data_IF_701193946444
#
_entry.id   IF_701193946444
#
_cell.length_a   1.000
_cell.length_b   1.000
_cell.length_c   1.000
_cell.angle_alpha   90.00
_cell.angle_beta   90.00
_cell.angle_gamma   90.00
#
_symmetry.space_group_name_H-M   'P 1'
#
loop_
_entity.id
_entity.type
_entity.pdbx_description
1 polymer ?
#
# COMPACT_ATOMS: atom_id res chain seq x y z
N UNK A 1 -2.27 -15.98 -4.44
CA UNK A 1 -1.92 -14.34 -4.78
C UNK A 1 -1.27 -14.55 -5.69
N UNK A 2 -1.20 -12.93 -7.02
CA UNK A 2 -0.86 -12.93 -8.19
C UNK A 2 -0.15 -11.27 -7.88
N UNK A 3 1.28 -11.32 -8.34
CA UNK A 3 1.55 -10.00 -8.47
C UNK A 3 2.64 -9.87 -9.36
N UNK A 4 2.62 -8.26 -9.78
CA UNK A 4 3.60 -8.45 -11.11
C UNK A 4 4.90 -8.02 -10.60
N UNK A 5 5.22 -7.82 -8.90
CA UNK A 5 6.60 -7.30 -8.28
C UNK A 5 6.47 -7.98 -7.12
N UNK A 6 7.27 -8.57 -6.77
CA UNK A 6 7.15 -8.89 -5.43
C UNK A 6 9.05 -8.79 -4.29
N UNK A 7 9.20 -9.35 -3.20
CA UNK A 7 10.74 -9.43 -3.29
C UNK A 7 11.99 -10.22 -3.94
N UNK A 8 12.50 -9.08 -3.87
CA UNK A 8 13.29 -7.88 -2.82
C UNK A 8 12.90 -6.29 -2.86
N UNK A 9 11.69 -6.33 -4.27
CA UNK A 9 11.18 -4.92 -4.20
C UNK A 9 10.33 -4.98 -2.95
N UNK A 10 10.47 -3.55 -2.52
CA UNK A 10 9.64 -3.35 -1.34
C UNK A 10 8.63 -2.39 -2.32
N UNK A 11 7.55 -2.73 -1.67
CA UNK A 11 6.15 -1.48 -2.27
C UNK A 11 4.82 -1.61 -1.01
N UNK A 12 4.38 -1.05 -0.92
CA UNK A 12 3.01 -0.82 -0.56
C UNK A 12 1.95 -2.40 -0.71
N UNK A 13 1.96 -2.91 -1.92
CA UNK A 13 1.53 -3.57 -2.48
C UNK A 13 2.33 -5.33 -1.70
N UNK A 14 4.02 -5.29 -2.08
CA UNK A 14 4.49 -6.03 -1.48
C UNK A 14 4.02 -6.47 -0.02
N UNK A 15 4.14 -5.02 0.65
CA UNK A 15 4.10 -4.87 2.08
C UNK A 15 2.57 -6.07 2.30
N UNK A 16 1.72 -5.76 1.50
CA UNK A 16 0.31 -6.12 1.60
C UNK A 16 0.35 -7.51 1.77
N UNK A 17 0.68 -7.62 0.57
CA UNK A 17 0.34 -9.67 0.29
C UNK A 17 1.43 -10.72 1.10
N UNK A 18 2.43 -10.08 1.63
CA UNK A 18 3.24 -10.96 2.96
C UNK A 18 2.55 -10.56 4.08
N UNK A 19 2.18 -9.46 4.52
CA UNK A 19 1.61 -9.82 5.27
C UNK A 19 -0.09 -10.10 5.83
N UNK A 20 -0.82 -10.73 4.57
CA UNK A 20 -1.89 -11.70 4.27
C UNK A 20 -1.63 -12.92 4.00
N UNK A 21 -0.32 -13.12 3.63
CA UNK A 21 0.07 -14.81 3.33
C UNK A 21 0.12 -14.52 4.48
N UNK A 22 0.60 -14.24 5.51
CA UNK A 22 1.34 -14.53 6.68
C UNK A 22 0.38 -15.05 7.72
N UNK A 23 -1.23 -14.32 7.93
CA UNK A 23 -1.99 -14.16 8.44
C UNK A 23 -3.01 -15.19 7.75
N UNK A 24 -3.21 -15.54 6.61
CA UNK A 24 -3.92 -16.74 5.79
C UNK A 24 -3.27 -18.31 5.99
N UNK A 25 -2.02 -18.07 5.98
CA UNK A 25 -1.22 -19.48 6.66
C UNK A 25 -1.62 -19.51 8.09
N UNK A 26 -1.50 -18.54 9.11
CA UNK A 26 -2.05 -19.37 10.21
C UNK A 26 -3.19 -19.50 10.65
N UNK A 27 -4.46 -18.73 9.65
CA UNK A 27 -5.67 -19.30 9.30
C UNK A 27 -5.82 -20.59 9.08
N UNK A 28 -4.73 -21.27 8.50
CA UNK A 28 -4.93 -22.64 8.17
C UNK A 28 -4.93 -23.10 6.80
N UNK A 29 -4.51 -22.10 5.80
CA UNK A 29 -4.84 -22.37 4.44
C UNK A 29 -3.10 -21.96 4.00
N UNK A 30 -2.97 -22.66 2.71
CA UNK A 30 -1.66 -23.11 1.77
C UNK A 30 -1.74 -21.92 0.99
N UNK A 31 -0.75 -20.70 1.04
CA UNK A 31 -0.81 -19.84 0.41
C UNK A 31 0.42 -19.71 -0.53
N UNK A 32 0.37 -19.73 -2.10
CA UNK A 32 1.36 -19.23 -2.92
C UNK A 32 1.33 -17.62 -3.33
N UNK A 33 2.02 -17.30 -3.48
CA UNK A 33 2.30 -15.48 -4.67
C UNK A 33 3.39 -16.72 -5.84
N UNK A 34 2.62 -15.81 -6.59
CA UNK A 34 2.86 -16.03 -8.24
C UNK A 34 3.58 -14.71 -8.82
N UNK A 35 4.83 -14.94 -8.74
CA UNK A 35 5.45 -13.43 -8.89
C UNK A 35 6.67 -13.62 -10.46
N UNK A 36 6.75 -12.40 -10.94
CA UNK A 36 7.96 -12.31 -12.24
C UNK A 36 8.94 -12.01 -11.21
N UNK A 37 10.20 -12.84 -12.54
CA UNK A 37 11.88 -12.01 -11.59
C UNK A 37 12.82 -13.19 -11.89
N UNK A 38 13.79 -13.48 -11.76
CA UNK A 38 15.05 -14.16 -12.14
C UNK A 38 14.05 -15.37 -11.33
N UNK A 39 14.11 -16.92 -11.94
CA UNK A 39 13.64 -17.94 -11.47
C UNK A 39 15.14 -18.59 -10.64
N UNK A 40 15.86 -18.48 -11.00
CA UNK A 40 17.24 -18.65 -9.55
C UNK A 40 17.25 -17.68 -8.43
N UNK A 41 16.43 -16.71 -8.13
CA UNK A 41 16.56 -16.30 -6.91
C UNK A 41 15.17 -16.72 -6.29
N UNK A 42 15.99 -17.63 -5.43
CA UNK A 42 15.24 -17.90 -4.07
C UNK A 42 15.23 -17.12 -2.98
N UNK A 43 13.48 -16.33 -3.00
CA UNK A 43 13.69 -15.32 -1.72
C UNK A 43 13.87 -15.89 -0.21
N UNK A 44 14.16 -17.76 -0.36
CA UNK A 44 14.51 -18.37 0.84
C UNK A 44 12.61 -18.61 1.73
N UNK A 45 11.46 -17.73 1.10
CA UNK A 45 10.32 -17.52 1.74
C UNK A 45 9.03 -19.00 0.73
N UNK A 46 8.96 -19.74 1.69
CA UNK A 46 8.39 -21.12 0.87
C UNK A 46 6.91 -20.33 0.19
N UNK A 47 6.98 -21.83 -0.99
CA UNK A 47 5.48 -20.95 -1.98
C UNK A 47 5.43 -19.34 -2.58
N UNK A 48 6.81 -19.10 -2.84
CA UNK A 48 6.95 -17.77 -3.74
C UNK A 48 7.45 -18.84 -4.74
N UNK A 49 6.62 -18.03 -5.75
CA UNK A 49 7.02 -18.76 -7.05
C UNK A 49 7.13 -17.71 -8.38
N UNK A 50 8.54 -17.68 -8.61
CA UNK A 50 9.22 -16.60 -9.91
C UNK A 50 9.16 -17.13 -11.36
N UNK A 51 8.43 -16.34 -11.67
CA UNK A 51 8.66 -16.89 -13.49
C UNK A 51 9.16 -16.34 -14.01
N UNK A 52 9.92 -16.27 -14.98
CA UNK A 52 11.10 -15.65 -15.90
C UNK A 52 10.63 -14.73 -16.77
N UNK A 53 10.92 -13.45 -16.28
CA UNK A 53 10.72 -11.98 -17.00
C UNK A 53 11.79 -11.33 -17.66
N UNK A 54 11.75 -10.29 -18.81
CA UNK A 54 12.85 -9.17 -18.99
C UNK A 54 12.63 -8.33 -17.76
N UNK A 55 13.80 -7.51 -17.21
CA UNK A 55 13.59 -7.03 -16.81
C UNK A 55 13.12 -4.98 -16.89
N UNK A 56 12.08 -4.43 -16.21
CA UNK A 56 12.25 -3.03 -16.67
C UNK A 56 13.05 -2.34 -15.82
N UNK A 57 14.53 -1.96 -16.38
CA UNK A 57 15.23 -1.12 -15.64
C UNK A 57 15.26 -1.37 -14.29
N UNK A 58 15.61 -0.58 -13.02
CA UNK A 58 15.43 -0.84 -11.71
C UNK A 58 14.22 -0.81 -10.85
N UNK A 59 13.25 -1.10 -12.12
CA UNK A 59 12.09 -0.64 -11.02
C UNK A 59 11.50 -1.68 -10.03
N UNK A 60 12.07 -2.99 -10.29
CA UNK A 60 11.69 -4.17 -9.62
C UNK A 60 10.70 -5.05 -10.85
N UNK A 61 10.25 -4.13 -11.51
CA UNK A 61 8.69 -5.08 -12.24
C UNK A 61 9.66 -5.35 -13.23
N UNK A 62 9.18 -6.66 -14.00
CA UNK A 62 9.12 -7.59 -15.17
C UNK A 62 8.52 -7.83 -16.24
N UNK A 63 8.75 -7.57 -17.49
CA UNK A 63 7.63 -8.10 -18.71
C UNK A 63 7.55 -9.51 -18.85
N UNK A 64 6.77 -10.23 -18.99
CA UNK A 64 6.32 -11.19 -19.19
C UNK A 64 4.73 -11.24 -19.72
N UNK A 65 4.80 -12.51 -20.50
CA UNK A 65 3.19 -12.66 -21.48
C UNK A 65 3.04 -14.19 -20.99
N UNK A 66 3.47 -14.76 -20.14
CA UNK A 66 3.21 -16.22 -19.25
C UNK A 66 3.98 -16.66 -18.02
N UNK A 67 3.39 -17.84 -17.73
CA UNK A 67 4.22 -17.99 -16.32
C UNK A 67 4.82 -19.63 -16.74
N UNK A 68 6.07 -19.78 -16.01
CA UNK A 68 6.52 -21.12 -16.12
C UNK A 68 5.66 -22.11 -16.40
N UNK A 69 6.01 -23.22 -16.68
CA UNK A 69 5.31 -24.49 -16.95
C UNK A 69 5.12 -24.81 -15.36
N UNK A 70 6.02 -25.04 -14.40
CA UNK A 70 5.57 -25.00 -13.37
C UNK A 70 4.64 -24.42 -12.18
N UNK A 71 5.27 -23.50 -12.59
CA UNK A 71 3.62 -21.80 -12.06
C UNK A 71 2.46 -22.43 -12.89
N UNK A 72 2.02 -22.19 -13.85
CA UNK A 72 1.45 -22.54 -14.26
C UNK A 72 0.17 -23.52 -14.11
N UNK A 73 1.29 -25.38 -13.41
CA UNK A 73 0.70 -26.39 -12.85
C UNK A 73 -0.10 -25.84 -11.46
N UNK A 74 0.75 -25.08 -10.70
CA UNK A 74 0.69 -25.31 -9.28
C UNK A 74 -0.87 -24.35 -9.25
N UNK A 75 -0.64 -23.07 -10.12
CA UNK A 75 -1.63 -22.19 -10.31
C UNK A 75 -2.91 -22.98 -10.62
N UNK A 76 -2.92 -23.84 -10.95
CA UNK A 76 -4.19 -24.91 -11.79
C UNK A 76 -4.74 -25.49 -10.72
N UNK A 77 -4.32 -25.83 -9.18
CA UNK A 77 -4.53 -26.78 -8.22
C UNK A 77 -5.29 -25.64 -7.08
N UNK A 78 -5.20 -24.20 -7.16
CA UNK A 78 -5.90 -23.43 -6.26
C UNK A 78 -7.11 -23.28 -6.05
N UNK A 79 -8.01 -23.16 -5.41
CA UNK A 79 -9.09 -22.96 -4.85
C UNK A 79 -9.44 -21.71 -5.58
N UNK A 80 -8.42 -21.23 -5.08
CA UNK A 80 -9.07 -19.36 -5.23
C UNK A 80 -7.87 -18.64 -5.51
N UNK A 81 -7.67 -17.67 -6.52
CA UNK A 81 -6.59 -16.77 -6.80
C UNK A 81 -7.06 -15.03 -6.71
N UNK A 82 -6.05 -14.83 -5.98
CA UNK A 82 -6.64 -13.27 -5.96
C UNK A 82 -5.37 -12.64 -6.34
N UNK A 83 -5.55 -11.35 -7.36
CA UNK A 83 -4.68 -10.26 -7.87
C UNK A 83 -4.65 -9.22 -7.59
N UNK A 84 -3.20 -8.89 -7.10
CA UNK A 84 -3.03 -7.24 -6.65
C UNK A 84 -2.95 -6.16 -7.82
N UNK A 85 -2.35 -6.27 -9.30
CA UNK A 85 -2.28 -6.02 -10.44
C UNK A 85 -3.28 -5.94 -11.60
N UNK A 86 -3.67 -5.20 -12.42
CA UNK A 86 -4.66 -5.26 -13.45
C UNK A 86 -3.96 -5.99 -14.62
N UNK A 87 -2.70 -5.77 -15.03
CA UNK A 87 -2.07 -5.70 -16.46
C UNK A 87 -1.88 -6.76 -16.52
N UNK A 88 -0.32 -7.38 -16.00
CA UNK A 88 0.01 -8.24 -16.09
C UNK A 88 -0.48 -9.65 -15.23
N UNK A 89 -0.29 -10.13 -14.15
CA UNK A 89 -0.98 -11.09 -13.59
C UNK A 89 -2.70 -10.93 -13.25
N UNK A 90 -3.13 -9.83 -13.71
CA UNK A 90 -4.49 -9.96 -13.75
C UNK A 90 -5.08 -10.76 -15.19
N UNK A 91 -4.58 -10.50 -16.13
CA UNK A 91 -4.80 -11.33 -17.61
C UNK A 91 -4.28 -12.52 -17.43
N UNK A 92 -3.52 -12.23 -16.64
CA UNK A 92 -2.90 -14.58 -16.62
C UNK A 92 -3.69 -15.09 -15.67
N UNK A 93 -4.45 -14.68 -14.66
CA UNK A 93 -5.06 -14.98 -14.10
C UNK A 93 -6.41 -15.69 -14.77
N UNK A 94 -7.10 -14.26 -15.45
CA UNK A 94 -8.27 -14.81 -15.97
C UNK A 94 -7.82 -15.70 -17.70
N UNK A 95 -6.71 -15.73 -18.03
CA UNK A 95 -6.50 -16.78 -18.68
C UNK A 95 -6.59 -17.92 -18.43
N UNK A 96 -5.32 -18.21 -16.99
CA UNK A 96 -5.26 -19.68 -17.02
C UNK A 96 -6.59 -20.35 -15.72
N UNK A 97 -7.15 -19.41 -15.25
CA UNK A 97 -8.09 -19.69 -14.35
C UNK A 97 -9.65 -19.77 -14.61
N UNK A 98 -10.05 -18.57 -15.51
CA UNK A 98 -11.57 -18.76 -15.91
C UNK A 98 -11.96 -20.55 -16.64
N UNK A 99 -10.91 -21.14 -17.50
CA UNK A 99 -11.41 -22.15 -18.28
C UNK A 99 -11.43 -23.23 -17.18
N UNK A 100 -11.27 -22.62 -15.96
CA UNK A 100 -11.16 -24.11 -14.44
C UNK A 100 -12.31 -23.46 -14.04
N UNK A 101 -12.88 -22.87 -14.27
CA UNK A 101 -13.89 -22.35 -12.74
C UNK A 101 -13.27 -22.03 -11.68
N UNK A 102 -11.85 -21.85 -11.48
CA UNK A 102 -11.18 -21.14 -10.29
C UNK A 102 -11.61 -19.61 -10.49
N UNK A 103 -12.30 -19.27 -9.10
CA UNK A 103 -12.48 -17.78 -9.12
C UNK A 103 -11.30 -17.04 -8.59
N UNK A 104 -11.70 -15.83 -9.44
CA UNK A 104 -10.70 -14.69 -9.73
C UNK A 104 -10.95 -13.72 -8.98
N UNK A 105 -10.45 -13.43 -7.62
CA UNK A 105 -10.24 -11.94 -6.95
C UNK A 105 -9.43 -10.66 -7.28
N UNK A 106 -9.97 -9.84 -7.19
CA UNK A 106 -9.19 -8.49 -7.52
C UNK A 106 -9.10 -7.44 -6.65
N UNK A 107 -8.20 -6.94 -6.02
CA UNK A 107 -8.13 -5.58 -5.34
C UNK A 107 -6.83 -4.66 -5.64
N UNK A 108 -8.38 -3.46 -5.97
CA UNK A 108 -7.35 -2.24 -6.88
C UNK A 108 -6.61 -1.64 -5.32
N UNK A 109 -5.36 -1.41 -5.46
CA UNK A 109 -4.51 -0.65 -4.83
C UNK A 109 -3.78 0.11 -5.45
N UNK A 110 -3.96 1.14 -6.46
CA UNK A 110 -3.53 2.20 -7.35
C UNK A 110 -4.23 2.82 -7.04
N UNK A 111 -3.75 4.38 -7.51
CA UNK A 111 -4.11 5.45 -8.28
C UNK A 111 -3.91 5.52 -9.70
N UNK A 112 -3.96 4.10 -10.48
CA UNK A 112 -3.39 4.34 -12.05
C UNK A 112 -3.40 5.85 -12.93
N UNK A 113 -4.71 6.31 -12.85
CA UNK A 113 -5.07 7.43 -12.91
C UNK A 113 -3.67 8.50 -12.70
N UNK A 114 -3.63 9.04 -11.03
CA UNK A 114 -2.39 9.74 -10.76
C UNK A 114 -0.86 8.88 -11.08
N UNK A 115 -1.17 7.99 -11.28
CA UNK A 115 0.53 7.22 -11.74
C UNK A 115 1.02 7.21 -12.83
N UNK A 116 -0.25 7.41 -13.71
CA UNK A 116 -0.03 7.77 -15.56
C UNK A 116 0.59 8.80 -15.55
N UNK A 117 -0.20 10.40 -14.43
CA UNK A 117 0.46 11.73 -14.91
C UNK A 117 2.22 11.78 -14.33
N UNK A 118 1.86 10.69 -12.88
CA UNK A 118 3.38 11.03 -12.10
C UNK A 118 4.51 10.60 -13.07
N UNK A 119 4.43 9.56 -13.91
CA UNK A 119 5.23 8.52 -14.72
C UNK A 119 5.55 8.84 -16.22
N UNK A 120 4.66 9.19 -16.43
CA UNK A 120 4.29 9.42 -17.93
C UNK A 120 4.28 10.89 -18.55
N UNK A 121 4.54 12.24 -18.00
CA UNK A 121 4.41 13.59 -17.82
C UNK A 121 3.58 14.04 -19.00
N UNK A 122 4.66 13.02 -20.46
CA UNK A 122 4.41 13.10 -21.72
C UNK A 122 3.26 12.59 -22.76
N UNK A 123 2.26 11.66 -21.64
CA UNK A 123 0.95 11.62 -21.86
C UNK A 123 -0.12 12.44 -21.60
N UNK A 124 -1.14 13.21 -22.07
CA UNK A 124 -2.03 14.03 -21.64
C UNK A 124 -3.21 13.27 -21.05
N UNK A 125 -3.32 14.00 -20.34
CA UNK A 125 -4.13 13.10 -19.00
C UNK A 125 -5.49 12.21 -19.34
N UNK A 126 -6.26 12.98 -20.50
CA UNK A 126 -7.45 12.51 -21.35
C UNK A 126 -7.03 11.09 -22.02
N UNK A 127 -6.07 11.01 -22.78
CA UNK A 127 -5.67 10.17 -22.78
C UNK A 127 -5.25 8.80 -22.14
N UNK A 128 -4.65 9.06 -21.14
CA UNK A 128 -4.42 8.11 -19.73
C UNK A 128 -5.56 7.62 -19.04
N UNK A 129 -6.61 8.39 -19.04
CA UNK A 129 -7.95 8.42 -17.93
C UNK A 129 -9.07 8.03 -19.26
N UNK A 130 -8.42 8.06 -20.36
CA UNK A 130 -9.43 7.36 -21.69
C UNK A 130 -9.05 5.89 -22.00
N UNK A 131 -7.79 5.65 -21.59
CA UNK A 131 -7.38 4.32 -21.57
C UNK A 131 -7.79 3.70 -20.28
N UNK A 132 -8.04 4.05 -19.50
CA UNK A 132 -8.07 3.09 -18.21
C UNK A 132 -9.99 2.82 -18.12
N UNK A 133 -10.42 3.94 -18.56
CA UNK A 133 -12.14 3.89 -18.61
C UNK A 133 -12.50 2.62 -19.77
N UNK A 134 -11.68 2.44 -20.68
CA UNK A 134 -11.79 1.54 -21.58
C UNK A 134 -11.26 0.05 -20.98
N UNK A 135 -10.38 0.29 -20.48
CA UNK A 135 -9.70 -0.91 -19.99
C UNK A 135 -10.27 -1.44 -18.96
N UNK A 136 -10.42 -0.90 -17.49
CA UNK A 136 -10.88 -1.11 -16.24
C UNK A 136 -12.54 -1.77 -16.09
N UNK A 137 -13.50 -1.30 -16.80
CA UNK A 137 -14.56 -2.12 -16.79
C UNK A 137 -14.78 -3.45 -17.48
N UNK A 138 -13.73 -3.77 -18.45
CA UNK A 138 -14.11 -4.45 -18.86
C UNK A 138 -13.25 -5.70 -17.82
N UNK A 139 -12.05 -5.51 -17.69
CA UNK A 139 -11.36 -6.48 -16.81
C UNK A 139 -11.47 -6.30 -15.17
N UNK A 140 -12.66 -5.47 -14.89
CA UNK A 140 -13.17 -5.29 -13.44
C UNK A 140 -14.69 -6.57 -13.39
N UNK A 141 -15.12 -6.34 -14.69
CA UNK A 141 -16.19 -7.14 -15.28
C UNK A 141 -16.22 -8.78 -15.10
N UNK A 142 -14.94 -8.79 -15.28
CA UNK A 142 -14.28 -10.47 -16.11
C UNK A 142 -13.75 -11.10 -14.66
N UNK A 143 -13.79 -10.17 -12.93
CA UNK A 143 -13.40 -10.73 -12.37
C UNK A 143 -14.95 -11.24 -11.37
N UNK A 144 -14.64 -12.09 -10.37
CA UNK A 144 -15.22 -12.65 -9.60
C UNK A 144 -15.79 -11.77 -8.55
N UNK A 145 -14.78 -11.34 -7.59
CA UNK A 145 -15.21 -10.01 -6.97
C UNK A 145 -14.10 -9.20 -7.45
N UNK A 146 -14.57 -7.58 -7.17
CA UNK A 146 -13.43 -6.82 -6.60
C UNK A 146 -13.68 -6.09 -5.65
N UNK A 147 -12.68 -5.86 -4.99
CA UNK A 147 -11.88 -5.30 -3.76
C UNK A 147 -11.51 -3.85 -3.81
N UNK A 148 -11.86 -2.63 -2.89
CA UNK A 148 -10.96 -1.47 -2.74
C UNK A 148 -10.41 -1.67 -1.32
N UNK A 149 -9.63 -0.60 -1.25
CA UNK A 149 -9.34 -0.56 0.42
C UNK A 149 -9.94 0.24 0.97
N UNK A 150 -10.71 1.00 0.15
CA UNK A 150 -11.23 2.32 1.00
C UNK A 150 -12.61 2.83 0.09
N UNK A 151 -13.69 3.43 0.56
CA UNK A 151 -14.48 3.70 0.00
C UNK A 151 -14.59 5.09 -0.97
N UNK A 152 -13.01 5.76 -0.71
CA UNK A 152 -12.97 6.56 -2.08
C UNK A 152 -12.27 5.96 -3.15
N UNK A 153 -11.88 4.79 -3.07
CA UNK A 153 -11.21 4.34 -4.11
C UNK A 153 -12.34 3.27 -5.10
N UNK A 154 -13.41 3.09 -4.32
CA UNK A 154 -14.44 2.71 -5.07
C UNK A 154 -15.01 3.65 -6.04
N UNK A 155 -15.32 4.94 -5.38
CA UNK A 155 -15.40 6.32 -5.84
C UNK A 155 -15.09 6.46 -7.45
N UNK A 156 -13.49 6.23 -7.09
CA UNK A 156 -12.64 6.14 -7.96
C UNK A 156 -12.95 5.54 -9.28
N UNK A 157 -13.01 4.13 -8.68
CA UNK A 157 -13.33 3.13 -10.00
C UNK A 157 -14.83 3.53 -10.72
N UNK A 158 -15.87 3.77 -9.86
CA UNK A 158 -16.97 3.89 -10.09
C UNK A 158 -16.85 5.28 -11.57
N UNK A 159 -16.20 6.46 -11.15
CA UNK A 159 -15.86 7.09 -11.90
C UNK A 159 -14.87 6.95 -13.15
N UNK A 160 -14.40 5.71 -13.59
CA UNK A 160 -13.72 5.23 -14.25
C UNK A 160 -15.05 4.11 -15.74
N UNK A 161 -16.39 3.77 -14.76
CA UNK A 161 -17.41 3.30 -15.53
C UNK A 161 -17.33 1.72 -15.01
N UNK A 162 -17.00 1.56 -13.85
CA UNK A 162 -16.83 0.36 -13.65
C UNK A 162 -17.82 0.07 -12.45
N UNK A 163 -18.88 -0.81 -13.31
CA UNK A 163 -20.42 -0.99 -12.83
C UNK A 163 -20.41 -2.46 -11.89
N UNK A 164 -19.04 -3.29 -12.01
CA UNK A 164 -18.77 -4.63 -11.42
C UNK A 164 -19.36 -4.30 -9.96
N UNK A 165 -19.97 -5.62 -9.22
CA UNK A 165 -19.72 -5.63 -7.27
C UNK A 165 -18.79 -5.13 -6.81
N UNK A 166 -18.23 -4.23 -6.27
CA UNK A 166 -17.32 -3.78 -5.29
C UNK A 166 -17.39 -3.94 -4.08
N UNK A 167 -16.35 -4.68 -3.33
CA UNK A 167 -16.91 -4.29 -2.00
C UNK A 167 -15.08 -3.69 -1.02
N UNK A 168 -15.09 -2.99 -0.48
CA UNK A 168 -14.62 -2.37 0.14
C UNK A 168 -13.94 -3.41 1.78
N UNK A 169 -12.97 -3.15 1.49
CA UNK A 169 -12.24 -4.11 2.82
C UNK A 169 -10.79 -3.20 3.07
N UNK A 170 -10.82 -3.16 4.14
CA UNK A 170 -9.62 -1.93 4.32
C UNK A 170 -8.39 -2.96 4.19
N UNK A 171 -7.26 -2.14 4.08
CA UNK A 171 -6.13 -2.96 4.36
C UNK A 171 -5.67 -3.34 5.62
N UNK A 172 -4.65 -4.63 5.98
CA UNK A 172 -4.87 -4.88 7.68
C UNK A 172 -3.57 -4.52 7.69
N UNK A 173 -3.44 -4.07 9.22
CA UNK A 173 -1.70 -3.93 9.57
C UNK A 173 -1.54 -4.54 11.37
N UNK A 174 -0.51 -5.45 11.25
CA UNK A 174 -0.21 -6.11 12.64
C UNK A 174 -0.10 -4.82 13.60
N UNK A 175 -1.12 -4.42 14.18
CA UNK A 175 -1.56 -3.22 15.15
C UNK A 175 -0.36 -3.73 16.31
N UNK A 176 -0.38 -4.98 16.80
CA UNK A 176 0.25 -5.43 17.79
C UNK A 176 1.55 -5.66 18.23
N UNK A 177 2.05 -5.50 17.44
CA UNK A 177 3.57 -4.70 16.85
C UNK A 177 3.48 -2.88 17.33
N UNK A 178 2.64 -2.61 16.48
CA UNK A 178 2.90 -0.99 16.94
C UNK A 178 2.04 -0.62 18.34
N UNK A 179 1.39 -1.26 19.37
CA UNK A 179 0.53 -1.22 20.62
C UNK A 179 1.69 -1.40 21.76
N UNK A 180 2.62 -2.45 21.58
CA UNK A 180 3.29 -2.70 22.46
C UNK A 180 5.15 -2.12 21.79
N UNK A 181 4.93 -1.26 21.16
CA UNK A 181 6.40 -1.17 21.04
C UNK A 181 7.16 -0.31 21.98
N UNK A 182 8.76 -0.66 22.22
CA UNK A 182 9.08 0.54 23.15
C UNK A 182 10.10 1.47 22.37
N UNK A 183 9.97 2.68 22.57
CA UNK A 183 10.17 3.71 21.90
C UNK A 183 11.81 3.91 22.31
N UNK A 184 12.60 3.55 20.66
CA UNK A 184 13.56 3.95 20.57
C UNK A 184 14.10 5.30 21.69
N UNK A 185 15.69 5.22 22.32
CA UNK A 185 16.17 6.27 23.09
C UNK A 185 16.24 7.53 21.89
N UNK A 186 15.61 8.50 22.75
CA UNK A 186 15.81 10.01 22.02
C UNK A 186 17.29 10.53 22.17
N UNK A 187 17.93 10.17 23.40
CA UNK A 187 19.34 10.69 22.77
C UNK A 187 20.19 10.21 22.26
N UNK A 188 19.68 8.93 21.52
CA UNK A 188 20.86 8.51 20.89
C UNK A 188 20.63 8.83 19.62
N UNK A 189 19.38 9.83 19.32
CA UNK A 189 19.13 10.80 18.24
C UNK A 189 19.75 12.33 18.34
N UNK A 190 20.02 12.33 19.33
CA UNK A 190 20.82 13.77 19.71
C UNK A 190 19.28 14.63 20.27
N UNK A 191 18.08 14.03 20.49
CA UNK A 191 16.96 14.43 21.11
C UNK A 191 16.99 15.00 22.29
N UNK A 192 16.24 15.66 22.83
CA UNK A 192 15.59 15.82 23.64
C UNK A 192 14.38 15.75 24.31
N UNK A 193 13.81 15.32 25.80
CA UNK A 193 12.57 14.59 26.41
C UNK A 193 11.92 15.61 25.87
N UNK A 194 12.04 16.87 26.02
CA UNK A 194 10.63 17.98 25.90
C UNK A 194 10.67 18.69 24.08
N UNK A 195 11.67 18.31 23.15
CA UNK A 195 11.54 17.96 21.94
C UNK A 195 10.00 17.46 21.71
N UNK A 196 9.77 18.43 20.25
CA UNK A 196 8.03 17.48 19.54
C UNK A 196 9.25 16.82 18.35
N UNK A 197 8.77 15.90 18.05
CA UNK A 197 9.03 15.04 17.09
C UNK A 197 8.17 14.50 16.13
N UNK A 198 8.09 15.27 14.90
CA UNK A 198 7.38 15.10 13.32
C UNK A 198 7.63 13.59 13.37
N UNK A 199 7.36 12.89 12.12
CA UNK A 199 7.63 11.88 11.91
C UNK A 199 6.88 11.44 10.29
N UNK A 200 7.70 11.45 9.76
CA UNK A 200 7.37 10.92 8.25
C UNK A 200 7.93 8.95 7.94
N UNK A 201 7.07 8.46 7.35
CA UNK A 201 7.30 6.50 7.42
C UNK A 201 6.96 6.22 6.63
N UNK A 202 7.86 6.30 4.93
CA UNK A 202 7.86 5.27 3.62
C UNK A 202 8.61 5.88 3.09
N UNK A 203 8.65 5.15 1.68
CA UNK A 203 9.53 5.35 0.39
C UNK A 203 9.56 7.06 0.53
N UNK A 204 10.93 7.30 0.00
CA UNK A 204 11.03 8.51 -0.91
C UNK A 204 10.97 8.60 -2.02
N UNK A 205 9.66 9.29 -2.70
CA UNK A 205 9.48 9.24 -3.98
C UNK A 205 8.16 10.56 -4.66
N UNK A 206 8.41 10.82 -5.55
CA UNK A 206 7.89 12.02 -5.74
C UNK A 206 6.39 12.01 -5.52
N UNK A 207 5.42 10.88 -5.24
CA UNK A 207 4.40 10.94 -5.31
C UNK A 207 3.79 11.05 -3.46
N UNK A 208 4.87 11.19 -2.92
CA UNK A 208 4.81 11.48 -1.59
C UNK A 208 4.88 12.94 -1.00
N UNK A 209 5.80 13.80 -1.73
CA UNK A 209 5.22 15.19 -2.26
C UNK A 209 5.91 15.67 -0.55
N UNK A 210 7.53 14.94 -0.47
CA UNK A 210 8.31 15.27 0.46
C UNK A 210 9.10 17.54 0.47
N UNK A 211 8.68 17.77 -0.66
CA UNK A 211 9.05 19.32 -0.43
C UNK A 211 7.79 20.07 -0.25
N UNK A 212 6.68 19.66 -0.49
CA UNK A 212 5.89 20.54 -0.14
C UNK A 212 5.53 20.16 1.85
N UNK A 213 6.04 19.05 2.45
CA UNK A 213 6.34 19.01 3.97
C UNK A 213 7.30 19.97 4.08
N UNK A 214 8.36 20.04 3.38
CA UNK A 214 9.78 20.59 3.93
C UNK A 214 9.65 21.95 4.23
N UNK A 215 8.33 22.62 2.96
CA UNK A 215 8.39 24.10 2.92
C UNK A 215 6.86 24.27 4.24
N UNK A 216 6.56 23.57 4.71
CA UNK A 216 5.44 23.69 5.49
C UNK A 216 6.20 23.79 6.82
N UNK A 217 7.28 22.53 7.23
CA UNK A 217 7.62 21.99 8.10
C UNK A 217 8.73 23.52 8.48
N UNK A 218 9.51 23.68 7.32
CA UNK A 218 10.57 25.38 7.94
C UNK A 218 9.66 26.49 8.11
N UNK A 219 8.55 27.00 8.35
CA UNK A 219 7.98 27.87 9.04
C UNK A 219 7.62 27.63 10.62
N UNK A 220 7.59 25.88 10.95
CA UNK A 220 7.33 25.72 11.74
C UNK A 220 8.53 26.03 12.46
N UNK A 221 9.56 24.92 12.03
CA UNK A 221 11.01 25.02 12.68
C UNK A 221 11.22 26.17 13.38
N UNK A 222 10.68 27.27 12.40
CA UNK A 222 11.21 29.21 12.75
C UNK A 222 10.22 29.22 13.72
N UNK A 223 9.33 28.77 14.05
CA UNK A 223 8.62 29.17 15.27
C UNK A 223 8.52 28.58 16.89
N UNK A 224 8.89 27.64 16.31
CA UNK A 224 9.13 26.51 17.39
C UNK A 224 10.99 25.49 17.62
N UNK A 225 11.58 26.18 18.08
CA UNK A 225 12.82 26.03 18.60
C UNK A 225 12.90 24.53 18.68
N UNK A 226 11.98 23.46 19.06
CA UNK A 226 11.80 22.40 20.10
C UNK A 226 11.66 21.21 19.15
N UNK A 227 10.69 21.74 17.82
CA UNK A 227 10.47 20.51 16.80
C UNK A 227 11.42 20.24 15.93
N UNK A 228 11.83 18.84 15.72
CA UNK A 228 12.21 18.03 14.60
C UNK A 228 11.49 17.76 13.79
N UNK A 229 12.16 16.96 12.74
CA UNK A 229 11.34 15.80 11.45
C UNK A 229 12.28 14.97 11.09
N UNK A 230 11.52 13.65 11.29
CA UNK A 230 11.88 12.48 10.97
C UNK A 230 11.90 12.13 10.01
N UNK A 231 13.04 11.15 8.95
CA UNK A 231 12.24 10.66 7.71
C UNK A 231 12.48 9.24 7.63
N UNK A 232 11.91 8.35 7.80
CA UNK A 232 11.66 6.88 7.98
C UNK A 232 11.45 6.24 6.89
N UNK A 233 12.72 5.71 6.11
CA UNK A 233 12.63 5.22 4.42
C UNK A 233 13.58 5.90 3.50
N UNK A 234 13.91 5.17 2.51
CA UNK A 234 14.61 5.74 1.43
C UNK A 234 14.04 5.55 0.30
N UNK A 235 14.66 6.53 -0.96
CA UNK A 235 13.94 6.10 -2.27
C UNK A 235 15.42 5.33 -3.17
N UNK A 236 14.80 6.12 -4.79
CA UNK A 236 15.71 5.60 -5.52
C UNK A 236 16.87 6.67 -5.26
N UNK A 237 17.93 6.54 -5.26
CA UNK A 237 19.48 6.86 -4.80
C UNK A 237 19.32 8.68 -5.53
N UNK A 238 19.09 8.49 -6.76
CA UNK A 238 19.12 10.20 -7.20
C UNK A 238 18.34 11.07 -6.77
N UNK A 239 16.69 10.37 -6.50
CA UNK A 239 15.60 11.55 -5.88
C UNK A 239 16.35 11.08 -4.39
N UNK A 240 16.60 10.19 -3.90
CA UNK A 240 17.14 11.07 -2.48
C UNK A 240 18.03 11.74 -2.28
N UNK A 241 19.20 11.84 -2.97
CA UNK A 241 20.03 12.90 -3.33
C UNK A 241 19.48 14.19 -3.08
N UNK A 242 18.91 14.21 -4.47
CA UNK A 242 18.19 15.20 -4.54
C UNK A 242 17.00 16.24 -3.50
N UNK A 243 15.89 15.26 -2.46
CA UNK A 243 15.29 15.25 -1.28
C UNK A 243 16.36 15.93 -0.49
N UNK A 244 17.64 15.28 0.15
CA UNK A 244 18.39 15.29 0.86
C UNK A 244 19.45 16.98 0.42
N UNK A 245 19.74 17.28 -0.79
CA UNK A 245 20.25 18.50 -1.21
C UNK A 245 18.87 19.63 -0.91
N UNK A 246 17.80 19.22 -0.95
CA UNK A 246 16.57 20.56 -0.79
C UNK A 246 16.26 20.58 0.74
N UNK A 247 16.47 19.76 1.44
CA UNK A 247 16.59 19.68 2.82
C UNK A 247 18.16 20.75 3.33
N UNK A 248 19.45 20.89 2.63
CA UNK A 248 20.43 21.68 2.98
C UNK A 248 20.24 22.64 2.65
N UNK A 249 19.34 23.13 1.22
CA UNK A 249 19.46 24.52 0.57
C UNK A 249 18.15 25.14 1.55
N UNK A 250 17.52 24.56 2.12
CA UNK A 250 16.32 25.43 3.02
C UNK A 250 16.90 25.55 4.47
N UNK A 251 18.35 25.29 4.68
CA UNK A 251 18.88 25.02 6.10
C UNK A 251 18.45 24.15 6.69
N UNK A 252 17.97 23.35 7.13
CA UNK A 252 17.17 22.61 7.71
C UNK A 252 17.73 21.50 8.54
N UNK A 253 19.21 21.15 8.03
CA UNK A 253 19.68 20.18 8.88
C UNK A 253 20.21 19.82 9.88
N UNK A 254 20.25 20.90 10.68
CA UNK A 254 19.74 20.49 12.53
C UNK A 254 18.47 20.29 12.50
N UNK A 255 17.31 19.80 12.18
CA UNK A 255 16.12 19.68 11.84
C UNK A 255 15.13 18.67 11.17
N UNK A 256 15.68 18.53 10.67
CA UNK A 256 15.84 17.16 9.38
C UNK A 256 16.36 16.09 10.01
N UNK A 257 15.77 14.91 10.05
CA UNK A 257 16.77 13.57 9.99
C UNK A 257 16.62 12.44 9.01
N UNK A 258 17.57 12.18 8.28
CA UNK A 258 16.72 10.49 7.57
C UNK A 258 17.55 9.52 8.25
N UNK A 259 16.76 8.53 8.45
CA UNK A 259 17.60 7.17 8.75
C UNK A 259 17.66 6.34 7.92
N UNK A 260 17.62 6.81 6.23
CA UNK A 260 17.43 5.77 5.81
C UNK A 260 16.71 4.63 6.06
N UNK A 261 16.59 3.56 4.96
CA UNK A 261 15.66 1.95 4.86
C UNK A 261 16.46 1.77 6.18
N UNK A 262 15.29 1.38 6.82
CA UNK A 262 14.98 0.69 8.12
C UNK A 262 14.61 -0.90 7.64
N UNK A 263 14.54 -1.80 8.42
CA UNK A 263 13.67 -3.20 8.41
C UNK A 263 12.07 -2.83 8.91
N UNK A 264 11.15 -3.91 8.35
CA UNK A 264 9.92 -3.44 9.01
C UNK A 264 9.96 -3.72 10.52
N UNK A 265 10.09 -4.65 11.36
CA UNK A 265 10.31 -4.82 12.68
C UNK A 265 11.11 -3.91 13.36
N UNK A 266 11.90 -2.93 12.57
CA UNK A 266 12.09 -1.80 13.64
C UNK A 266 11.22 -0.27 13.65
N UNK A 267 10.17 -0.44 12.73
CA UNK A 267 9.08 0.47 12.68
C UNK A 267 8.87 1.20 13.77
N UNK A 268 8.08 0.05 14.66
CA UNK A 268 7.30 0.64 15.95
C UNK A 268 7.94 1.02 16.53
N UNK A 269 9.08 0.86 16.92
CA UNK A 269 9.73 1.39 17.73
C UNK A 269 10.29 2.68 17.49
N UNK A 270 10.63 2.92 15.91
CA UNK A 270 10.95 4.61 15.79
C UNK A 270 9.29 5.27 15.87
N UNK A 271 8.24 5.01 15.22
CA UNK A 271 7.31 5.59 15.66
C UNK A 271 6.91 5.70 17.07
N UNK A 272 7.04 4.69 18.06
CA UNK A 272 6.71 5.11 19.12
C UNK A 272 7.49 6.02 19.91
N UNK A 273 8.63 6.65 19.39
CA UNK A 273 9.19 7.51 20.15
C UNK A 273 8.60 9.10 19.98
N UNK A 274 8.10 9.17 18.86
CA UNK A 274 7.39 10.43 18.02
C UNK A 274 6.05 10.87 18.68
N UNK A 275 5.99 12.33 18.13
CA UNK A 275 4.58 12.93 19.07
C UNK A 275 3.34 12.53 17.71
N UNK A 276 3.49 13.13 16.69
CA UNK A 276 3.28 13.68 15.13
C UNK A 276 3.49 12.79 13.98
N UNK A 277 2.76 11.63 13.33
CA UNK A 277 2.55 11.40 12.31
C UNK A 277 2.56 12.17 11.00
N UNK A 278 3.35 12.70 9.79
CA UNK A 278 3.05 13.65 9.33
C UNK A 278 3.03 13.11 7.38
N UNK A 279 2.15 13.47 7.15
CA UNK A 279 2.19 13.07 5.35
C UNK A 279 1.83 14.22 4.42
N UNK A 280 2.27 14.42 3.04
CA UNK A 280 1.71 15.21 2.06
C UNK A 280 1.67 14.50 0.96
N UNK A 281 0.94 12.94 0.87
CA UNK A 281 1.07 12.47 -0.54
C UNK A 281 -0.48 12.67 -0.70
N UNK A 282 -1.32 12.86 -1.55
CA UNK A 282 -2.30 13.30 -2.19
C UNK A 282 -2.76 11.80 -3.25
N UNK A 283 -1.81 10.74 -3.45
CA UNK A 283 -1.81 9.56 -3.94
C UNK A 283 -2.19 8.16 -3.62
N UNK A 284 -2.49 8.71 -2.51
CA UNK A 284 -2.91 6.95 -1.50
C UNK A 284 -4.48 6.56 -2.06
N UNK A 285 -4.29 5.42 -1.46
CA UNK A 285 -5.58 4.68 -1.88
C UNK A 285 -5.96 4.25 -0.25
N UNK A 286 -5.09 3.60 0.28
CA UNK A 286 -5.30 3.57 1.87
C UNK A 286 -3.82 3.60 2.52
N UNK A 287 -3.69 4.07 2.97
CA UNK A 287 -2.07 3.94 3.44
C UNK A 287 -1.75 3.22 4.75
N UNK A 288 -0.97 2.32 4.45
CA UNK A 288 -0.65 1.60 5.17
C UNK A 288 0.33 2.32 6.57
N UNK A 289 1.36 3.23 6.24
CA UNK A 289 1.77 3.94 6.80
C UNK A 289 1.38 4.95 7.76
N UNK A 290 0.15 5.70 7.57
CA UNK A 290 -1.00 6.38 7.91
C UNK A 290 -1.43 5.02 9.38
N UNK A 291 -1.92 4.39 8.90
CA UNK A 291 -2.45 3.22 9.62
C UNK A 291 -1.06 2.99 11.10
N UNK A 292 -0.42 2.67 10.74
CA UNK A 292 0.97 2.05 11.74
C UNK A 292 1.17 3.62 12.48
N UNK A 293 1.10 4.34 12.05
CA UNK A 293 0.70 5.93 12.96
C UNK A 293 -0.32 5.96 13.70
N UNK A 294 -1.38 5.98 13.20
CA UNK A 294 -2.53 5.73 14.55
C UNK A 294 -2.33 4.55 15.33
N UNK A 295 -2.01 3.09 14.85
CA UNK A 295 -1.55 2.08 15.87
C UNK A 295 -0.78 2.16 16.79
N UNK A 296 0.49 3.56 16.39
CA UNK A 296 1.44 3.51 17.33
C UNK A 296 1.09 4.69 18.23
N UNK A 297 -0.13 5.11 18.06
CA UNK A 297 -0.79 6.34 19.14
C UNK A 297 -0.51 8.05 18.40
N UNK A 298 -0.26 7.56 17.33
CA UNK A 298 0.34 9.13 16.75
C UNK A 298 -0.85 9.95 16.42
N UNK A 299 -1.09 11.27 16.33
CA UNK A 299 -2.03 11.85 15.96
C UNK A 299 -1.82 12.22 14.10
N UNK A 300 -2.90 12.03 13.61
CA UNK A 300 -2.43 12.00 11.82
C UNK A 300 -1.86 13.73 11.17
N UNK A 301 -1.03 14.36 10.77
CA UNK A 301 -1.16 15.31 10.10
C UNK A 301 -1.10 14.98 8.95
N UNK A 302 -1.91 15.40 7.39
CA UNK A 302 -1.97 15.33 6.20
C UNK A 302 -2.57 15.78 5.74
N UNK A 303 -2.73 15.69 4.26
CA UNK A 303 -3.59 16.27 2.93
C UNK A 303 -4.75 15.57 2.89
N UNK A 304 -5.62 16.10 2.80
CA UNK A 304 -7.17 15.61 1.93
C UNK A 304 -7.15 14.94 0.75
N UNK A 305 -6.93 13.82 0.79
CA UNK A 305 -7.30 12.93 -0.48
C UNK A 305 -7.75 11.81 -0.56
N UNK A 306 -7.57 10.83 -1.24
CA UNK A 306 -8.84 9.85 -0.99
C UNK A 306 -8.63 8.91 -0.21
N UNK A 307 -7.01 8.30 0.12
CA UNK A 307 -7.06 7.42 0.60
C UNK A 307 -6.42 7.65 2.40
N UNK A 308 -5.96 9.06 2.35
CA UNK A 308 -5.74 9.85 3.72
C UNK A 308 -7.33 10.13 4.09
N UNK A 309 -7.88 10.54 3.38
CA UNK A 309 -9.15 11.25 3.84
C UNK A 309 -10.13 10.14 4.44
N UNK A 310 -9.68 9.04 3.90
CA UNK A 310 -11.04 7.83 4.45
C UNK A 310 -10.48 6.95 5.50
N UNK A 311 -9.11 7.46 6.22
CA UNK A 311 -8.45 6.55 7.36
C UNK A 311 -8.21 7.88 8.49
N UNK A 312 -8.31 8.75 8.18
CA UNK A 312 -7.84 9.82 8.89
C UNK A 312 -9.14 10.77 9.57
N UNK A 313 -9.97 11.17 10.66
CA UNK A 313 -10.83 11.68 10.40
C UNK A 313 -10.43 13.21 11.14
N UNK A 314 -10.92 13.90 10.48
CA UNK A 314 -10.50 15.18 10.78
C UNK A 314 -10.91 16.36 11.92
N UNK A 315 -10.22 16.72 13.22
CA UNK A 315 -10.39 17.14 14.33
C UNK A 315 -10.66 16.54 15.54
N UNK A 316 -10.24 14.47 14.91
CA UNK A 316 -10.63 13.83 16.00
C UNK A 316 -9.34 12.65 16.00
N UNK A 317 -8.66 12.05 14.97
CA UNK A 317 -7.57 11.01 14.74
C UNK A 317 -6.74 11.83 14.51
N UNK A 318 -6.42 12.98 13.92
CA UNK A 318 -5.78 14.06 13.38
C UNK A 318 -6.11 14.96 12.64
N UNK A 319 -5.26 16.59 11.47
CA UNK A 319 -6.31 16.82 10.91
C UNK A 319 -5.97 16.25 9.74
N UNK A 320 -6.92 17.12 8.56
CA UNK A 320 -6.48 16.81 7.29
C UNK A 320 -6.52 18.55 6.76
N UNK A 321 -5.97 18.96 5.81
CA UNK A 321 -5.69 20.80 5.42
C UNK A 321 -6.10 20.02 3.80
N UNK A 322 -6.16 21.04 2.77
CA UNK A 322 -6.41 21.18 1.48
C UNK A 322 -4.95 20.90 1.44
N UNK A 323 -4.51 20.47 0.01
CA UNK A 323 -3.18 21.04 -0.58
C UNK A 323 -2.87 22.66 -0.70
N UNK A 324 -2.88 23.27 0.55
CA UNK A 324 -2.39 24.35 0.50
C UNK A 324 -1.57 24.68 1.49
N UNK A 325 -0.01 25.37 1.70
CA UNK A 325 0.42 25.59 2.45
C UNK A 325 0.44 26.08 3.89
N UNK A 326 -0.12 27.26 3.80
CA UNK A 326 -0.98 27.47 4.91
C UNK A 326 -1.56 27.63 5.64
N UNK A 327 -3.01 26.23 5.13
CA UNK A 327 -3.65 25.88 6.04
C UNK A 327 -2.76 24.64 6.49
N UNK A 328 -2.28 24.05 6.10
CA UNK A 328 -1.22 22.28 6.52
C UNK A 328 -0.45 23.09 7.26
N UNK A 329 -0.06 24.02 7.73
CA UNK A 329 1.42 24.85 8.31
C UNK A 329 0.13 25.12 9.43
N UNK A 330 -1.01 25.74 9.68
CA UNK A 330 -1.71 26.40 10.37
C UNK A 330 -1.83 25.24 11.65
N UNK A 331 -2.43 23.86 10.63
CA UNK A 331 -3.14 22.92 11.85
C UNK A 331 -1.87 21.98 12.31
N UNK A 332 -0.44 21.56 11.69
CA UNK A 332 0.42 21.04 12.17
C UNK A 332 0.68 22.11 13.42
N UNK A 333 0.86 23.05 13.13
CA UNK A 333 1.42 24.48 14.16
C UNK A 333 0.98 24.08 15.60
N UNK A 334 -0.75 23.99 15.13
CA UNK A 334 -1.66 23.67 16.14
C UNK A 334 -1.48 22.49 17.21
N UNK A 335 -1.38 21.08 16.36
CA UNK A 335 -0.86 20.25 16.73
C UNK A 335 0.35 20.06 17.72
N UNK A 336 1.10 21.25 16.89
CA UNK A 336 2.73 21.06 18.13
C UNK A 336 2.56 21.71 19.31
N UNK A 337 1.70 22.63 19.21
CA UNK A 337 1.45 23.88 20.53
C UNK A 337 0.47 22.91 21.32
N UNK A 338 -0.39 21.86 21.41
CA UNK A 338 -1.46 21.91 21.97
C UNK A 338 -1.39 20.47 22.38
N UNK A 339 -0.45 20.30 23.85
CA UNK A 339 -0.08 18.81 23.64
C UNK A 339 -1.36 18.40 24.58
N UNK A 340 -2.35 18.82 24.96
CA UNK A 340 -3.62 18.24 25.57
C UNK A 340 -4.70 17.73 24.16
N UNK A 341 -5.02 18.49 23.02
CA UNK A 341 -5.43 18.28 21.92
C UNK A 341 -4.27 16.81 21.29
N UNK A 342 -2.98 17.05 21.27
CA UNK A 342 -2.36 15.90 20.84
C UNK A 342 -2.64 14.60 21.36
N UNK A 343 -2.59 14.35 22.78
CA UNK A 343 -2.90 13.42 23.52
C UNK A 343 -4.51 12.86 23.48
N UNK A 344 -5.62 13.79 23.14
CA UNK A 344 -7.05 12.97 23.06
C UNK A 344 -6.64 13.07 21.36
N UNK A 345 -6.28 13.50 20.62
CA UNK A 345 -6.30 12.55 19.22
C UNK A 345 -5.33 11.42 19.09
N UNK A 346 -4.01 11.32 19.85
CA UNK A 346 -3.72 9.92 20.20
C UNK A 346 -4.33 8.69 20.58
N UNK A 347 -5.18 9.16 21.89
CA UNK A 347 -6.04 7.99 22.01
C UNK A 347 -6.97 7.81 21.11
N UNK A 348 -7.53 8.33 20.61
CA UNK A 348 -8.47 8.57 19.09
C UNK A 348 -7.97 7.75 18.14
N UNK A 349 -6.94 8.23 17.86
CA UNK A 349 -5.92 7.37 16.62
C UNK A 349 -6.04 6.22 17.16
N UNK A 350 -5.12 5.43 17.97
CA UNK A 350 -5.24 4.31 18.18
C UNK A 350 -6.23 3.58 18.92
N UNK A 351 -7.71 4.01 19.11
CA UNK A 351 -8.87 3.23 19.11
C UNK A 351 -9.26 3.05 17.65
N UNK A 352 -9.35 4.13 16.63
CA UNK A 352 -10.02 4.09 15.33
C UNK A 352 -8.72 3.49 14.50
N UNK A 353 -7.65 3.10 15.01
CA UNK A 353 -6.86 1.96 14.12
C UNK A 353 -7.31 0.35 13.84
N UNK A 354 -8.14 0.30 15.36
CA UNK A 354 -8.44 -1.02 15.66
C UNK A 354 -9.19 -2.12 14.59
N UNK A 355 -9.99 -0.98 13.65
CA UNK A 355 -10.91 -1.70 12.75
C UNK A 355 -9.82 -2.42 11.65
N UNK A 356 -8.84 -1.54 11.15
CA UNK A 356 -7.43 -2.23 10.52
C UNK A 356 -6.51 -3.29 11.09
N UNK A 357 -6.75 -3.91 11.91
CA UNK A 357 -5.92 -4.95 12.87
C UNK A 357 -6.22 -6.12 11.65
N UNK A 358 -5.04 -6.98 11.45
CA UNK A 358 -4.94 -7.64 10.51
C UNK A 358 -5.68 -8.76 10.39
N UNK A 359 -5.87 -8.98 11.87
CA UNK A 359 -6.99 -10.28 12.09
C UNK A 359 -8.31 -10.06 11.77
N UNK A 360 -9.10 -9.37 11.72
CA UNK A 360 -10.09 -8.79 11.65
C UNK A 360 -10.30 -8.41 10.18
N UNK A 361 -9.35 -7.79 9.23
CA UNK A 361 -9.35 -8.00 7.66
C UNK A 361 -9.16 -8.94 7.17
N UNK A 362 -8.44 -9.90 7.92
CA UNK A 362 -8.07 -11.19 7.01
C UNK A 362 -9.26 -12.06 7.11
N UNK A 363 -10.10 -12.02 8.42
CA UNK A 363 -11.65 -12.50 8.63
C UNK A 363 -12.35 -12.03 7.44
N UNK A 364 -12.35 -11.19 7.45
CA UNK A 364 -13.48 -10.31 6.02
C UNK A 364 -13.01 -10.86 4.98
N UNK A 365 -11.47 -10.83 4.54
CA UNK A 365 -11.63 -11.53 3.32
C UNK A 365 -11.81 -13.28 3.22
N UNK A 366 -11.40 -13.94 4.07
CA UNK A 366 -11.73 -14.98 4.08
C UNK A 366 -13.42 -15.57 4.07
N UNK A 367 -14.74 -14.68 4.53
CA UNK A 367 -15.48 -14.96 4.46
C UNK A 367 -15.95 -14.62 2.71
N UNK A 368 -15.37 -13.76 2.33
CA UNK A 368 -15.19 -13.30 0.70
C UNK A 368 -15.25 -14.69 -0.31
N UNK A 369 -13.74 -15.14 0.37
CA UNK A 369 -12.57 -16.35 -0.71
C UNK A 369 -13.79 -17.36 -0.16
N UNK A 370 -14.44 -18.35 0.81
CA UNK A 370 -15.32 -19.05 1.11
C UNK A 370 -16.46 -19.00 0.49
N UNK A 371 -17.24 -17.91 0.55
CA UNK A 371 -18.44 -17.75 -0.87
C UNK A 371 -18.20 -17.86 -1.54
N UNK A 372 -17.38 -17.51 -2.46
CA UNK A 372 -16.72 -17.45 -4.03
C UNK A 372 -16.48 -19.13 -4.10
N UNK A 373 -15.89 -19.44 -3.20
CA UNK A 373 -15.28 -21.07 -2.97
C UNK A 373 -16.35 -22.07 -3.26
N UNK A 374 -17.45 -21.63 -2.94
CA UNK A 374 -18.87 -22.86 -2.63
C UNK A 374 -19.63 -22.11 -3.76
N UNK A 375 -19.69 -20.67 -3.94
CA UNK A 375 -20.66 -21.03 -4.96
C UNK A 375 -20.13 -21.13 -6.68
N UNK A 376 -18.38 -21.56 -6.73
CA UNK A 376 -17.49 -22.01 -7.97
C UNK A 376 -17.44 -23.30 -8.10
N UNK A 377 -17.90 -24.38 -6.58
CA UNK A 377 -17.74 -25.41 -6.52
C UNK A 377 -18.31 -26.23 -7.75
N UNK A 378 -18.28 -27.10 -8.32
CA UNK A 378 -18.67 -27.99 -9.67
C UNK A 378 -19.71 -27.91 -9.21
N UNK A 379 -21.38 -27.47 -9.78
CA UNK A 379 -21.78 -27.97 -10.49
C UNK A 379 -21.78 -29.09 -11.78
N UNK A 380 -21.62 -30.16 -11.38
CA UNK A 380 -20.95 -31.10 -11.84
C UNK A 380 -20.62 -31.03 -13.21
N UNK A 381 -19.54 -31.02 -13.07
CA UNK A 381 -18.50 -30.61 -14.06
C UNK A 381 -18.71 -31.33 -15.27
N UNK A 382 -19.44 -30.65 -16.68
CA UNK A 382 -19.60 -31.83 -17.82
C UNK A 382 -18.17 -32.40 -18.43
N UNK A 383 -18.74 -33.39 -19.36
CA UNK A 383 -17.13 -33.84 -19.36
C UNK A 383 -16.58 -32.86 -20.81
N UNK A 384 -17.19 -32.29 -21.13
CA UNK A 384 -17.02 -31.27 -22.22
C UNK A 384 -16.13 -30.08 -21.63
N UNK A 385 -16.11 -29.54 -20.36
CA UNK A 385 -15.29 -28.63 -19.43
C UNK A 385 -14.20 -29.44 -19.33
N UNK A 386 -13.94 -30.90 -18.87
CA UNK A 386 -12.91 -31.13 -18.31
C UNK A 386 -11.74 -31.35 -20.16
N UNK A 387 -12.69 -31.82 -20.91
CA UNK A 387 -11.92 -31.46 -22.81
C UNK A 387 -11.32 -30.49 -23.26
N UNK A 388 -12.55 -29.17 -22.79
CA UNK A 388 -11.88 -27.24 -23.29
C UNK A 388 -10.80 -27.54 -22.81
N UNK A 389 -10.66 -27.55 -21.14
CA UNK A 389 -9.52 -27.25 -20.37
C UNK A 389 -7.94 -28.12 -20.60
N UNK A 390 -8.12 -29.66 -21.55
CA UNK A 390 -7.35 -30.01 -21.07
C UNK A 390 -6.84 -29.52 -22.56
N UNK A 391 -7.57 -29.40 -23.70
CA UNK A 391 -7.33 -29.30 -25.46
C UNK A 391 -6.39 -27.62 -25.33
N UNK A 392 -7.08 -26.79 -23.78
CA UNK A 392 -6.06 -25.54 -23.86
C UNK A 392 -4.61 -25.68 -23.44
N UNK A 393 -4.48 -26.97 -22.96
CA UNK A 393 -3.05 -26.92 -22.35
C UNK A 393 -2.39 -27.59 -23.52
N UNK A 394 -2.96 -27.93 -24.73
CA UNK A 394 -1.84 -27.95 -25.70
C UNK A 394 -1.68 -27.67 -26.55
N UNK A 395 -2.29 -26.31 -26.76
CA UNK A 395 -2.30 -25.09 -27.65
C UNK A 395 -1.41 -23.80 -27.54
N UNK A 396 -0.85 -24.01 -26.56
CA UNK A 396 0.40 -22.77 -25.50
C UNK A 396 1.62 -23.17 -25.47
#
# INVERSE_FOLDING_TARGET
MMVDSYKPYISGITNYVEINKRYLELAGHDVFVFTFGDADHKTGEPRVIHSPGVPLSDSGFYLSMRYSRNAKKILQTMDIVHVHHPFLSGRLALRYCRPLHIPVVYTNHTRYDLYAQAYLPMMPDEVSTGLLQAYMPSFCKAMDLVITPSAGMERILRQLNVDSHIEVVPNGVDLKSFHSAKPLSRADFGYKDDDILLVYAGRIALEKNLPFLFDSFKGISQAIPNVHLLIVGSGVQQYDDEIRSLVSDMQLNDRVRFTGRITYDKLPAYLAMCNIFVTASVTEVHPLSVIEGMGAGLPIMGIESVGVGDTVQDGVTGFLATHDQPAFTAKLMRLCLDLNLRRQMSDSARRASSVYAIEETTKVMLRHYEKLVMDSAPRKSSWRTRVRGFMEQFNS
#
